data_IF_121117483060
#
_entry.id   IF_121117483060
#
_cell.length_a   1.000
_cell.length_b   1.000
_cell.length_c   1.000
_cell.angle_alpha   90.00
_cell.angle_beta   90.00
_cell.angle_gamma   90.00
#
_symmetry.space_group_name_H-M   'P 1'
#
loop_
_entity.id
_entity.type
_entity.pdbx_description
1 polymer ?
#
# COMPACT_ATOMS: atom_id res chain seq x y z
N UNK A 1 20.04 -14.31 -19.08
CA UNK A 1 19.00 -13.93 -20.42
C UNK A 1 18.24 -12.64 -18.81
N UNK A 2 18.37 -11.40 -19.46
CA UNK A 2 17.70 -10.36 -18.51
C UNK A 2 16.17 -10.64 -19.00
N UNK A 3 15.44 -10.94 -17.58
CA UNK A 3 14.10 -10.95 -17.84
C UNK A 3 13.87 -9.52 -17.87
N UNK A 4 13.00 -9.60 -18.90
CA UNK A 4 12.33 -8.49 -19.47
C UNK A 4 11.15 -7.92 -18.19
N UNK A 5 11.70 -6.82 -17.51
CA UNK A 5 9.94 -6.89 -16.80
C UNK A 5 9.36 -6.13 -17.44
N UNK A 6 7.64 -6.79 -17.19
CA UNK A 6 6.82 -6.37 -17.80
C UNK A 6 6.05 -5.33 -16.65
N UNK A 7 6.43 -3.97 -16.95
CA UNK A 7 5.94 -2.81 -16.03
C UNK A 7 4.67 -2.72 -16.19
N UNK A 8 4.17 -2.39 -15.00
CA UNK A 8 2.64 -1.79 -14.71
C UNK A 8 2.82 -0.42 -14.82
N UNK A 9 2.60 0.63 -15.47
CA UNK A 9 2.50 1.99 -16.32
C UNK A 9 1.72 2.76 -15.16
N UNK A 10 0.61 2.32 -15.54
CA UNK A 10 -0.42 2.97 -14.59
C UNK A 10 -0.28 3.11 -13.33
N UNK A 11 0.63 1.86 -12.62
CA UNK A 11 1.01 2.28 -11.35
C UNK A 11 2.42 2.73 -11.34
N UNK A 12 3.19 2.75 -11.89
CA UNK A 12 4.09 3.79 -11.93
C UNK A 12 4.00 4.75 -12.04
N UNK A 13 3.00 5.40 -12.93
CA UNK A 13 2.60 6.84 -13.07
C UNK A 13 2.35 7.40 -12.06
N UNK A 14 0.92 6.68 -11.39
CA UNK A 14 0.32 7.31 -10.26
C UNK A 14 1.58 7.55 -8.79
N UNK A 15 2.19 6.32 -8.62
CA UNK A 15 2.99 6.57 -7.94
C UNK A 15 4.65 7.18 -7.89
N UNK A 16 4.71 7.89 -8.71
CA UNK A 16 5.86 9.10 -9.47
C UNK A 16 5.00 10.20 -9.07
N UNK A 17 3.92 10.26 -10.16
CA UNK A 17 3.08 11.83 -10.28
C UNK A 17 2.43 12.17 -8.69
N UNK A 18 1.59 11.48 -8.34
CA UNK A 18 0.91 11.64 -7.48
C UNK A 18 1.96 12.50 -5.71
N UNK A 19 2.78 11.97 -5.42
CA UNK A 19 3.54 12.07 -4.56
C UNK A 19 4.34 14.08 -4.55
N UNK A 20 4.76 13.97 -5.79
CA UNK A 20 5.35 14.67 -6.67
C UNK A 20 4.56 16.42 -6.56
N UNK A 21 3.36 16.30 -6.93
CA UNK A 21 1.84 17.28 -7.31
C UNK A 21 1.38 17.30 -5.76
N UNK A 22 1.61 16.16 -4.59
CA UNK A 22 0.63 16.83 -3.51
C UNK A 22 1.93 17.44 -2.87
N UNK A 23 3.72 16.77 -3.15
CA UNK A 23 4.46 17.70 -1.66
C UNK A 23 4.30 19.23 -3.01
N UNK A 24 4.46 19.57 -3.97
CA UNK A 24 4.29 20.68 -4.98
C UNK A 24 3.09 21.78 -4.85
N UNK A 25 1.80 20.92 -4.35
CA UNK A 25 1.33 21.45 -4.26
C UNK A 25 0.80 21.39 -2.67
N UNK A 26 1.49 20.86 -1.90
CA UNK A 26 1.27 21.26 -0.07
C UNK A 26 2.09 22.46 -0.35
N UNK A 27 3.37 22.98 -0.66
CA UNK A 27 4.35 23.69 -0.46
C UNK A 27 3.64 25.31 -1.41
N UNK A 28 2.37 25.05 -2.44
CA UNK A 28 2.36 26.28 -2.76
C UNK A 28 1.18 26.68 -2.16
N UNK A 29 0.41 25.78 -1.90
CA UNK A 29 -0.63 26.18 -0.63
C UNK A 29 -0.14 26.54 0.89
N UNK A 30 0.80 26.44 1.36
CA UNK A 30 1.52 26.49 2.38
C UNK A 30 1.93 28.22 2.17
N UNK A 31 2.51 28.62 1.00
CA UNK A 31 3.22 29.71 0.91
C UNK A 31 1.77 31.11 1.46
N UNK A 32 0.95 30.21 0.70
CA UNK A 32 -0.54 31.31 0.17
C UNK A 32 -1.55 31.56 1.65
N UNK A 33 -1.39 30.60 2.60
CA UNK A 33 -2.50 30.21 2.91
C UNK A 33 -1.67 30.16 4.70
N UNK A 34 -0.96 29.82 4.40
CA UNK A 34 -0.46 29.00 5.87
C UNK A 34 -0.33 27.73 6.54
N UNK A 35 -0.09 27.64 7.55
CA UNK A 35 -0.13 26.04 7.79
C UNK A 35 -1.09 26.26 9.45
N UNK A 36 -2.30 25.82 8.87
CA UNK A 36 -3.49 25.83 10.68
C UNK A 36 -3.40 24.44 11.44
N UNK A 37 -3.64 24.11 12.60
CA UNK A 37 -3.23 23.16 12.97
C UNK A 37 -4.23 21.87 12.73
N UNK A 38 -5.44 21.96 12.17
CA UNK A 38 -6.08 21.06 11.63
C UNK A 38 -5.70 19.99 9.88
N UNK A 39 -4.67 20.82 9.35
CA UNK A 39 -4.10 20.23 8.63
C UNK A 39 -3.09 18.93 8.96
N UNK A 40 -2.10 19.22 9.95
CA UNK A 40 -1.53 18.20 10.16
C UNK A 40 -1.68 17.14 11.12
N UNK A 41 -3.30 17.38 11.86
CA UNK A 41 -3.77 16.60 12.74
C UNK A 41 -4.83 15.76 11.94
N UNK A 42 -5.67 16.52 10.82
CA UNK A 42 -6.37 15.16 9.72
C UNK A 42 -5.12 14.43 8.86
N UNK A 43 -3.56 15.52 8.98
CA UNK A 43 -3.08 13.95 8.22
C UNK A 43 -2.41 12.80 9.28
N UNK A 44 -2.28 13.30 10.45
CA UNK A 44 -2.16 11.94 11.65
C UNK A 44 -3.42 10.84 11.90
N UNK A 45 -4.22 11.82 12.02
CA UNK A 45 -5.45 10.96 11.59
C UNK A 45 -5.82 9.77 10.19
N UNK A 46 -5.66 10.54 9.29
CA UNK A 46 -5.82 9.52 7.79
C UNK A 46 -4.58 8.76 7.85
N UNK A 47 -3.51 9.14 8.16
CA UNK A 47 -2.38 7.92 8.19
C UNK A 47 -2.19 7.34 9.55
N UNK A 48 -3.19 6.96 10.72
CA UNK A 48 -3.26 6.15 11.58
C UNK A 48 -4.33 4.87 11.16
N UNK A 49 -5.41 5.96 10.59
CA UNK A 49 -6.79 4.91 10.07
C UNK A 49 -6.50 4.30 8.73
N UNK A 50 -5.82 4.23 7.90
CA UNK A 50 -5.19 4.09 6.55
C UNK A 50 -4.20 2.24 7.15
N UNK A 51 -3.29 3.19 7.83
CA UNK A 51 -2.22 1.99 8.69
C UNK A 51 -2.96 1.05 9.39
N UNK A 52 -3.80 1.38 10.67
CA UNK A 52 -4.93 0.34 10.88
C UNK A 52 -5.48 -0.33 10.11
N UNK A 53 -6.16 -0.15 9.22
CA UNK A 53 -6.68 -0.80 8.08
C UNK A 53 -6.12 -1.74 7.40
N UNK A 54 -4.76 -1.27 7.09
CA UNK A 54 -3.86 -2.27 6.15
C UNK A 54 -3.50 -3.18 7.94
N UNK A 55 -3.16 -3.00 8.85
CA UNK A 55 -2.69 -3.63 9.70
C UNK A 55 -3.37 -4.71 10.51
N UNK A 56 -4.63 -3.92 10.85
CA UNK A 56 -5.88 -5.22 11.56
C UNK A 56 -6.61 -5.54 10.35
N UNK A 57 -6.81 -4.95 9.41
CA UNK A 57 -8.53 -5.26 8.41
C UNK A 57 -7.03 -6.54 6.93
N UNK A 58 -6.71 -5.25 6.20
CA UNK A 58 -5.64 -6.66 5.37
C UNK A 58 -5.07 -7.81 5.41
N UNK A 59 -4.26 -7.04 6.89
CA UNK A 59 -3.02 -8.27 7.11
C UNK A 59 -3.42 -9.13 7.96
N UNK A 60 -4.17 -9.08 9.50
CA UNK A 60 -4.83 -9.85 10.39
C UNK A 60 -6.16 -10.03 10.25
N UNK A 61 -7.00 -9.66 9.82
CA UNK A 61 -8.18 -10.03 9.35
C UNK A 61 -8.50 -11.10 8.18
N UNK A 62 -8.10 -10.55 6.70
CA UNK A 62 -8.60 -11.20 6.01
C UNK A 62 -7.56 -11.88 5.65
N UNK A 63 -6.09 -11.59 5.80
CA UNK A 63 -4.70 -12.27 5.43
C UNK A 63 -4.71 -13.80 6.63
N UNK A 64 -4.69 -13.56 7.33
CA UNK A 64 -4.06 -14.73 8.86
C UNK A 64 -5.22 -14.51 9.03
N UNK A 65 -6.57 -14.27 9.34
CA UNK A 65 -8.00 -14.66 9.90
C UNK A 65 -7.64 -14.91 11.61
N UNK A 66 -6.81 -14.41 11.87
CA UNK A 66 -6.18 -14.11 13.48
C UNK A 66 -7.13 -13.87 14.50
N UNK A 67 -8.26 -13.65 14.08
CA UNK A 67 -9.33 -12.74 15.25
C UNK A 67 -10.72 -12.95 14.30
N UNK A 68 -11.95 -13.00 14.26
CA UNK A 68 -13.03 -12.92 14.40
C UNK A 68 -13.90 -11.91 14.52
N UNK A 69 -14.97 -10.40 14.18
CA UNK A 69 -15.62 -9.82 14.49
C UNK A 69 -16.50 -9.47 13.23
N UNK A 70 -17.56 -8.65 13.56
CA UNK A 70 -18.93 -8.11 13.21
C UNK A 70 -18.46 -7.58 11.65
N UNK A 71 -19.89 -8.32 10.58
CA UNK A 71 -19.52 -7.60 9.15
C UNK A 71 -19.61 -5.53 9.45
N UNK A 72 -20.40 -5.37 10.06
CA UNK A 72 -19.53 -3.75 10.14
C UNK A 72 -18.29 -3.25 10.49
N UNK A 73 -17.86 -3.77 11.74
CA UNK A 73 -16.26 -3.45 11.69
C UNK A 73 -15.24 -4.13 10.54
N UNK A 74 -15.54 -5.51 9.86
CA UNK A 74 -15.29 -5.12 8.43
C UNK A 74 -15.16 -4.78 6.84
N UNK A 75 -16.27 -4.26 7.02
CA UNK A 75 -16.83 -2.82 6.17
C UNK A 75 -15.48 -1.86 6.50
N UNK A 76 -15.78 -1.54 8.12
CA UNK A 76 -14.98 0.07 8.58
C UNK A 76 -13.28 -0.58 8.46
N UNK A 77 -13.28 -1.58 8.08
CA UNK A 77 -11.61 -2.02 8.27
C UNK A 77 -11.22 -2.20 6.88
N UNK A 78 -11.77 -2.70 6.12
CA UNK A 78 -11.84 -3.07 4.48
C UNK A 78 -11.51 -1.47 4.11
N UNK A 79 -12.67 -0.42 4.39
CA UNK A 79 -12.51 0.99 3.47
C UNK A 79 -11.45 1.58 4.19
N UNK A 80 -11.09 1.42 5.78
CA UNK A 80 -9.77 2.09 6.22
C UNK A 80 -8.26 1.62 5.50
N UNK A 81 -8.44 0.37 5.39
CA UNK A 81 -7.40 0.09 4.29
C UNK A 81 -7.43 0.03 3.11
N UNK A 82 -8.34 0.34 2.20
CA UNK A 82 -8.16 1.13 1.12
C UNK A 82 -7.79 2.33 0.63
N UNK A 83 -7.82 3.18 1.93
CA UNK A 83 -7.39 4.86 2.14
C UNK A 83 -5.72 4.46 1.83
N UNK A 84 -4.96 3.07 2.00
CA UNK A 84 -3.41 3.53 1.94
C UNK A 84 -3.28 3.25 0.49
N UNK A 85 -4.17 2.74 -0.41
CA UNK A 85 -3.98 3.00 -1.68
C UNK A 85 -2.95 1.73 -2.51
N UNK A 86 -2.94 1.01 -1.48
CA UNK A 86 -2.29 -0.49 -1.55
C UNK A 86 -2.68 -1.75 -2.65
N UNK A 87 -3.33 -1.38 -3.40
CA UNK A 87 -4.18 -2.23 -4.42
C UNK A 87 -5.66 -2.63 -3.51
N UNK A 88 -6.45 -3.71 -4.66
CA UNK A 88 -7.51 -3.89 -3.77
C UNK A 88 -6.89 -5.15 -2.38
N UNK A 89 -8.18 -4.98 -1.66
CA UNK A 89 -7.89 -6.08 -0.09
C UNK A 89 -7.65 -7.84 -1.38
N UNK A 90 -8.37 -8.16 -2.08
CA UNK A 90 -8.41 -9.43 -2.91
C UNK A 90 -6.62 -9.46 -3.03
N UNK A 91 -6.71 -8.77 -3.78
CA UNK A 91 -4.96 -8.42 -4.27
C UNK A 91 -3.83 -8.74 -3.11
N UNK A 92 -3.93 -7.46 -2.50
CA UNK A 92 -2.84 -7.45 -1.19
C UNK A 92 -3.16 -8.69 -0.64
N UNK A 93 -4.35 -9.31 -0.20
CA UNK A 93 -4.51 -10.31 0.92
C UNK A 93 -3.99 -11.87 -0.05
N UNK A 94 -3.55 -12.15 -1.61
CA UNK A 94 -3.02 -12.82 -2.20
C UNK A 94 -1.65 -12.88 -2.14
N UNK A 95 -0.82 -11.89 -2.28
CA UNK A 95 0.03 -11.58 -2.17
C UNK A 95 0.97 -12.14 -0.95
N UNK A 96 0.35 -11.38 0.03
CA UNK A 96 0.89 -11.34 0.92
C UNK A 96 0.62 -12.62 1.74
N UNK A 97 0.03 -13.74 1.33
CA UNK A 97 -0.70 -14.92 1.86
C UNK A 97 0.87 -15.97 0.92
N UNK A 98 0.55 -15.44 -0.43
CA UNK A 98 1.76 -16.16 -1.44
C UNK A 98 3.59 -15.85 -0.77
N UNK A 99 3.34 -14.73 -0.67
CA UNK A 99 4.85 -14.61 0.35
C UNK A 99 5.14 -15.26 1.80
N UNK A 100 4.20 -15.71 2.32
CA UNK A 100 3.85 -16.30 3.20
C UNK A 100 4.24 -17.83 3.27
N UNK A 101 3.38 -18.74 1.64
CA UNK A 101 3.93 -19.60 1.76
C UNK A 101 4.98 -20.08 0.77
N UNK A 102 5.70 -19.19 0.16
CA UNK A 102 6.86 -19.02 -0.66
C UNK A 102 7.86 -17.97 -0.24
N UNK A 103 8.28 -18.16 1.58
CA UNK A 103 9.36 -16.58 1.43
C UNK A 103 10.47 -16.87 0.74
N UNK A 104 10.83 -16.02 0.21
CA UNK A 104 12.49 -16.08 -0.39
C UNK A 104 12.46 -16.98 -1.59
N UNK A 105 11.86 -17.98 -2.25
CA UNK A 105 11.51 -18.83 -3.23
C UNK A 105 11.14 -17.84 -4.33
N UNK A 106 11.56 -18.47 -5.31
CA UNK A 106 11.01 -17.53 -7.09
C UNK A 106 9.52 -17.32 -7.00
N UNK A 107 8.55 -17.75 -6.29
CA UNK A 107 7.25 -17.35 -6.30
C UNK A 107 7.01 -16.16 -5.15
N UNK A 108 7.82 -15.80 -4.22
CA UNK A 108 8.03 -14.73 -3.41
C UNK A 108 7.60 -13.41 -4.16
N UNK A 109 6.51 -12.81 -4.16
CA UNK A 109 6.30 -11.29 -4.83
C UNK A 109 7.25 -10.46 -4.66
N UNK A 110 7.68 -10.25 -3.52
CA UNK A 110 8.77 -9.63 -2.81
C UNK A 110 10.00 -9.61 -1.90
N UNK A 111 10.50 -10.98 -2.94
CA UNK A 111 12.04 -11.63 -2.12
C UNK A 111 12.92 -10.74 -2.46
N UNK A 112 13.79 -10.31 -1.08
CA UNK A 112 14.96 -9.62 -1.39
C UNK A 112 15.74 -10.28 -1.91
N UNK A 113 16.05 -11.93 -2.58
CA UNK A 113 16.70 -12.57 -3.33
C UNK A 113 17.04 -12.20 -5.03
N UNK A 114 15.84 -11.21 -4.94
CA UNK A 114 16.10 -10.45 -6.66
C UNK A 114 16.06 -8.84 -6.22
N UNK A 115 16.61 -8.32 -4.90
CA UNK A 115 17.37 -7.07 -4.60
C UNK A 115 16.81 -6.38 -3.94
N UNK A 116 17.22 -5.32 -2.98
CA UNK A 116 16.65 -4.54 -1.82
C UNK A 116 15.97 -3.45 -2.81
N UNK A 117 16.21 -2.98 -4.11
CA UNK A 117 14.69 -2.51 -4.31
C UNK A 117 13.69 -3.05 -5.00
N UNK A 118 13.85 -4.30 -5.89
CA UNK A 118 12.79 -5.31 -5.59
C UNK A 118 11.85 -5.37 -4.72
N UNK A 119 12.32 -6.12 -3.56
CA UNK A 119 12.07 -6.04 -2.47
C UNK A 119 10.74 -5.13 -1.60
N UNK A 120 11.95 -3.72 -1.55
CA UNK A 120 11.18 -2.39 -1.17
C UNK A 120 9.94 -2.10 -1.90
N UNK A 121 10.33 -2.00 -3.56
CA UNK A 121 9.18 -1.06 -4.41
C UNK A 121 8.86 -1.47 -5.73
N UNK A 122 9.87 -2.06 -5.70
CA UNK A 122 10.27 -3.21 -7.27
C UNK A 122 8.78 -3.56 -7.86
N UNK A 123 8.50 -4.61 -6.68
CA UNK A 123 7.81 -5.72 -6.93
C UNK A 123 6.09 -5.02 -7.49
N UNK A 124 5.89 -4.29 -6.96
CA UNK A 124 4.71 -2.90 -7.26
C UNK A 124 4.23 -2.63 -8.61
N UNK A 125 5.19 -2.41 -9.14
CA UNK A 125 5.96 -1.96 -10.37
C UNK A 125 5.58 -2.71 -11.51
N UNK A 126 5.99 -4.10 -11.40
CA UNK A 126 5.68 -5.17 -12.02
C UNK A 126 3.78 -5.73 -12.36
N UNK A 127 3.85 -5.73 -13.34
CA UNK A 127 2.32 -6.69 -14.02
C UNK A 127 2.74 -8.25 -13.15
N UNK A 128 1.61 -8.41 -12.12
CA UNK A 128 1.85 -9.75 -12.06
C UNK A 128 0.87 -10.70 -12.88
N UNK A 129 1.61 -11.62 -12.99
CA UNK A 129 0.82 -12.78 -14.05
C UNK A 129 -0.21 -13.28 -13.08
#
# INVERSE_FOLDING_TARGET
MLRKYDMNWPVAIFLTICPFIGIIGTFIYVYFHGIFFIEPLLLIIFWFISGMGITMGYHRLFSHKSFKTNTVIEWILMICGSLALQNTILKWCSDHRKHHNFPEMEKDPYSIKKGFWHAHIGWILEKTS
#
